data_IF_625191411391
#
_entry.id   IF_625191411391
#
_cell.length_a   1.000
_cell.length_b   1.000
_cell.length_c   1.000
_cell.angle_alpha   90.00
_cell.angle_beta   90.00
_cell.angle_gamma   90.00
#
_symmetry.space_group_name_H-M   'P 1'
#
loop_
_entity.id
_entity.type
_entity.pdbx_description
1 polymer ?
#
# COMPACT_ATOMS: atom_id res chain seq x y z
N UNK A 1 4.12 44.45 -3.61
CA UNK A 1 4.02 43.24 -4.65
C UNK A 1 4.05 41.97 -3.64
N UNK A 2 4.92 41.89 -2.48
CA UNK A 2 4.74 40.99 -1.34
C UNK A 2 3.49 40.89 -0.35
N UNK A 3 2.46 41.83 -0.53
CA UNK A 3 0.93 41.94 -0.62
C UNK A 3 0.47 41.29 -1.29
N UNK A 4 0.19 40.89 -2.49
CA UNK A 4 -0.20 39.97 -3.08
C UNK A 4 0.39 38.32 -3.29
N UNK A 5 1.42 38.46 -3.47
CA UNK A 5 1.87 36.65 -2.76
C UNK A 5 1.28 36.35 -1.63
N UNK A 6 1.36 37.28 -0.05
CA UNK A 6 0.59 36.89 0.67
C UNK A 6 -0.69 37.03 0.57
N UNK A 7 -1.42 37.48 -0.21
CA UNK A 7 -3.02 37.04 -0.28
C UNK A 7 -3.39 35.91 -0.58
N UNK A 8 -2.64 35.76 -2.07
CA UNK A 8 -2.59 34.84 -2.66
C UNK A 8 -2.21 33.18 -2.22
N UNK A 9 -1.19 33.23 -1.24
CA UNK A 9 -0.20 32.02 -0.43
C UNK A 9 -1.77 32.20 0.38
N UNK A 10 -2.26 32.66 1.16
CA UNK A 10 -3.00 32.91 2.21
C UNK A 10 -4.33 31.81 2.06
N UNK A 11 -5.02 32.58 1.06
CA UNK A 11 -6.37 31.99 0.03
C UNK A 11 -5.90 30.72 -0.24
N UNK A 12 -4.65 30.11 -0.78
CA UNK A 12 -4.76 29.22 -1.24
C UNK A 12 -4.35 28.00 -0.30
N UNK A 13 -3.78 28.30 1.09
CA UNK A 13 -3.29 27.59 2.58
C UNK A 13 -4.92 27.31 2.54
N UNK A 14 -6.04 28.11 3.28
CA UNK A 14 -7.13 28.00 3.62
C UNK A 14 -7.96 26.63 2.65
N UNK A 15 -7.77 27.17 1.37
CA UNK A 15 -8.63 26.25 0.33
C UNK A 15 -7.88 24.81 0.04
N UNK A 16 -6.29 24.63 0.29
CA UNK A 16 -5.86 23.57 0.54
C UNK A 16 -6.04 22.89 1.85
N UNK A 17 -6.18 22.98 3.02
CA UNK A 17 -6.65 23.08 4.06
C UNK A 17 -8.26 22.62 4.25
N UNK A 18 -9.21 22.84 3.45
CA UNK A 18 -10.13 22.63 3.08
C UNK A 18 -10.18 21.36 2.49
N UNK A 19 -9.13 21.19 1.40
CA UNK A 19 -9.23 20.28 0.43
C UNK A 19 -9.06 18.95 1.36
N UNK A 20 -7.68 19.10 1.65
CA UNK A 20 -7.61 18.19 3.22
C UNK A 20 -8.73 17.48 3.80
N UNK A 21 -9.14 18.29 4.71
CA UNK A 21 -9.92 17.49 5.30
C UNK A 21 -11.49 16.82 4.62
N UNK A 22 -11.86 17.23 3.54
CA UNK A 22 -12.40 17.15 1.72
C UNK A 22 -12.30 15.69 1.82
N UNK A 23 -10.98 15.75 1.36
CA UNK A 23 -10.33 13.96 0.88
C UNK A 23 -10.31 13.24 2.02
N UNK A 24 -10.03 13.83 3.47
CA UNK A 24 -9.74 12.97 4.58
C UNK A 24 -10.68 12.01 5.01
N UNK A 25 -11.57 13.05 4.92
CA UNK A 25 -13.46 12.20 5.46
C UNK A 25 -13.59 11.76 4.43
N UNK A 26 -13.98 11.50 3.01
CA UNK A 26 -14.18 10.75 2.04
C UNK A 26 -13.51 9.58 1.86
N UNK A 27 -11.92 9.71 2.05
CA UNK A 27 -11.04 8.28 2.03
C UNK A 27 -11.44 7.82 2.92
N UNK A 28 -11.49 8.16 4.22
CA UNK A 28 -11.51 7.49 5.62
C UNK A 28 -12.71 6.72 5.59
N UNK A 29 -14.40 7.37 5.17
CA UNK A 29 -15.48 7.64 5.34
C UNK A 29 -15.83 5.68 4.98
N UNK A 30 -15.15 5.24 3.63
CA UNK A 30 -14.95 4.11 3.58
C UNK A 30 -14.65 2.94 4.38
N UNK A 31 -13.06 3.53 5.05
CA UNK A 31 -12.68 2.38 5.95
C UNK A 31 -13.21 2.42 6.64
N UNK A 32 -13.99 3.56 7.17
CA UNK A 32 -14.30 3.35 8.76
C UNK A 32 -15.65 2.90 8.95
N UNK A 33 -16.77 2.43 7.90
CA UNK A 33 -17.79 1.47 7.99
C UNK A 33 -17.40 0.32 7.61
N UNK A 34 -16.26 -0.02 6.92
CA UNK A 34 -15.67 -1.64 7.01
C UNK A 34 -15.23 -1.98 7.78
N UNK A 35 -14.54 -1.44 8.91
CA UNK A 35 -14.13 -1.79 10.51
C UNK A 35 -14.69 -1.36 11.20
N UNK A 36 -15.70 -0.66 11.80
CA UNK A 36 -17.38 -0.55 12.76
C UNK A 36 -18.31 -2.34 12.36
N UNK A 37 -18.24 -2.42 11.00
CA UNK A 37 -19.40 -3.59 10.84
C UNK A 37 -18.54 -4.82 10.79
N UNK A 38 -16.87 -4.92 11.15
CA UNK A 38 -16.00 -6.02 11.45
C UNK A 38 -16.03 -5.68 12.99
N UNK A 39 -16.45 -4.83 13.56
CA UNK A 39 -15.97 -5.19 15.14
C UNK A 39 -17.63 -5.36 15.76
N UNK A 40 -18.55 -5.12 15.00
CA UNK A 40 -20.01 -5.09 15.62
C UNK A 40 -20.09 -6.62 15.35
N UNK A 41 -19.87 -7.36 14.27
CA UNK A 41 -20.03 -8.69 14.25
C UNK A 41 -18.67 -9.70 14.33
N UNK A 42 -17.59 -9.33 14.49
CA UNK A 42 -16.79 -10.70 14.99
C UNK A 42 -15.89 -10.69 15.93
N UNK A 43 -15.59 -9.44 16.48
CA UNK A 43 -14.29 -9.72 17.28
C UNK A 43 -14.18 -9.09 18.49
N UNK A 44 -15.37 -8.83 19.31
CA UNK A 44 -15.43 -8.18 20.74
C UNK A 44 -13.80 -6.89 20.89
N UNK A 45 -13.28 -6.55 19.79
CA UNK A 45 -12.44 -5.81 19.74
C UNK A 45 -12.62 -4.09 20.84
N UNK A 46 -12.23 -3.61 21.58
CA UNK A 46 -12.67 -2.46 21.94
C UNK A 46 -12.32 -1.32 20.87
N UNK A 47 -13.28 -0.47 20.77
CA UNK A 47 -13.21 0.66 20.28
C UNK A 47 -12.13 1.55 20.07
N UNK A 48 -11.50 1.79 21.37
CA UNK A 48 -10.70 2.65 21.35
C UNK A 48 -9.42 1.76 20.58
N UNK A 49 -8.86 0.68 20.25
CA UNK A 49 -8.17 -0.02 19.27
C UNK A 49 -8.69 0.13 17.65
N UNK A 50 -9.55 0.35 17.37
CA UNK A 50 -10.45 0.91 16.22
C UNK A 50 -9.79 2.27 15.98
N UNK A 51 -9.80 2.83 16.97
CA UNK A 51 -9.44 4.24 16.57
C UNK A 51 -8.15 4.91 16.50
N UNK A 52 -7.31 3.38 17.59
CA UNK A 52 -5.84 3.79 17.01
C UNK A 52 -5.69 3.20 15.78
N UNK A 53 -5.80 2.22 15.03
CA UNK A 53 -5.30 1.63 14.26
C UNK A 53 -5.47 2.65 12.77
N UNK A 54 -7.11 3.50 13.19
CA UNK A 54 -7.33 4.43 12.36
C UNK A 54 -6.91 5.81 12.29
N UNK A 55 -6.02 6.27 13.39
CA UNK A 55 -5.44 7.31 13.20
C UNK A 55 -3.64 7.22 12.53
N UNK A 56 -3.24 5.43 12.84
CA UNK A 56 -2.30 4.75 12.00
C UNK A 56 -2.50 5.57 10.91
N UNK A 57 -3.42 4.55 10.16
CA UNK A 57 -3.46 4.71 8.22
C UNK A 57 -3.98 6.43 8.41
N UNK A 58 -3.70 7.37 8.56
CA UNK A 58 -4.18 8.71 8.10
C UNK A 58 -3.28 9.00 7.28
N UNK A 59 -1.71 8.87 7.70
CA UNK A 59 -0.01 9.44 7.31
C UNK A 59 -0.36 8.34 5.67
N UNK A 60 -0.60 7.48 5.62
CA UNK A 60 -0.51 6.46 4.33
C UNK A 60 -1.57 7.04 3.37
N UNK A 61 -3.20 7.45 3.99
CA UNK A 61 -3.91 8.53 3.06
C UNK A 61 -3.32 10.11 2.49
N UNK A 62 -2.75 10.68 3.54
CA UNK A 62 -2.03 12.03 3.26
C UNK A 62 -1.20 11.92 2.59
N UNK A 63 -0.67 10.73 1.68
CA UNK A 63 0.56 10.75 0.51
C UNK A 63 -0.37 11.06 -1.08
N UNK A 64 -1.41 10.26 -0.60
CA UNK A 64 -2.51 10.96 -1.75
C UNK A 64 -3.37 12.13 -1.76
N UNK A 65 -3.80 12.15 -0.44
CA UNK A 65 -4.21 14.12 0.05
C UNK A 65 -4.05 15.16 -0.66
N UNK A 66 -2.57 15.06 -0.47
CA UNK A 66 -1.87 16.46 -0.06
C UNK A 66 -1.89 16.48 -1.74
N UNK A 67 -1.35 16.22 -3.26
CA UNK A 67 -1.35 16.50 -4.37
C UNK A 67 -2.81 16.54 -4.93
N UNK A 68 -3.67 16.34 -4.16
CA UNK A 68 -5.26 16.39 -4.90
C UNK A 68 -5.91 17.79 -3.69
N UNK A 69 -5.17 17.45 -2.97
CA UNK A 69 -5.78 18.59 -2.17
C UNK A 69 -4.86 19.73 -2.82
N UNK A 70 -3.67 20.02 -3.55
CA UNK A 70 -3.11 20.88 -3.66
C UNK A 70 -3.68 21.59 -5.36
N UNK A 71 -4.16 20.76 -6.13
CA UNK A 71 -4.96 20.93 -7.04
C UNK A 71 -6.23 21.52 -6.92
N UNK A 72 -7.57 21.02 -5.74
CA UNK A 72 -8.40 21.80 -5.50
C UNK A 72 -7.95 23.02 -4.86
N UNK A 73 -7.00 23.31 -3.91
CA UNK A 73 -6.98 24.33 -3.61
C UNK A 73 -6.42 25.02 -4.73
N UNK A 74 -6.04 25.00 -5.40
CA UNK A 74 -5.58 26.11 -6.82
C UNK A 74 -6.48 26.22 -7.61
N UNK A 75 -7.03 25.44 -8.30
CA UNK A 75 -8.74 25.52 -8.83
C UNK A 75 -9.89 26.79 -7.76
N UNK A 76 -9.64 26.19 -6.91
CA UNK A 76 -10.88 26.97 -5.49
C UNK A 76 -10.20 28.56 -5.57
N UNK A 77 -9.20 28.64 -5.16
CA UNK A 77 -8.03 29.51 -5.25
C UNK A 77 -8.65 30.59 -6.52
N UNK A 78 -8.30 29.99 -7.92
CA UNK A 78 -8.13 31.00 -8.97
C UNK A 78 -9.79 30.71 -9.06
N UNK A 79 -10.33 30.44 -9.19
CA UNK A 79 -12.22 30.62 -9.05
C UNK A 79 -12.61 31.74 -8.20
N UNK A 80 -12.21 31.57 -6.94
CA UNK A 80 -12.84 33.09 -6.26
C UNK A 80 -11.91 33.91 -6.99
N UNK A 81 -10.64 34.25 -7.21
CA UNK A 81 -10.10 35.67 -7.98
C UNK A 81 -10.59 35.71 -8.64
N UNK A 82 -11.21 35.10 -9.77
CA UNK A 82 -11.67 35.02 -11.17
C UNK A 82 -13.01 35.71 -11.01
N UNK A 83 -13.97 34.94 -10.06
CA UNK A 83 -15.24 35.36 -9.84
C UNK A 83 -14.99 37.19 -9.12
N UNK A 84 -14.79 37.11 -8.39
CA UNK A 84 -14.28 38.82 -7.56
C UNK A 84 -13.39 39.58 -8.81
N UNK A 85 -13.62 39.21 -9.96
CA UNK A 85 -13.18 39.84 -11.20
C UNK A 85 -11.17 40.71 -10.39
N UNK A 86 -10.76 40.13 -9.60
CA UNK A 86 -9.31 40.67 -9.32
C UNK A 86 -8.48 40.30 -10.42
N UNK A 87 -8.63 38.85 -10.70
CA UNK A 87 -7.77 38.69 -11.91
C UNK A 87 -7.28 39.49 -12.92
N UNK A 88 -8.82 39.55 -13.43
CA UNK A 88 -8.85 40.86 -14.38
C UNK A 88 -8.38 42.11 -14.34
N UNK A 89 -8.50 42.36 -13.00
CA UNK A 89 -7.85 43.88 -12.10
C UNK A 89 -6.15 44.08 -12.02
N UNK A 90 -5.97 42.81 -12.13
CA UNK A 90 -4.52 42.60 -12.01
C UNK A 90 -4.01 42.78 -13.11
N UNK A 91 -4.52 42.09 -14.11
CA UNK A 91 -4.46 42.01 -15.39
C UNK A 91 -4.26 43.83 -16.12
N UNK A 92 -5.47 44.16 -15.79
CA UNK A 92 -4.85 45.99 -15.99
C UNK A 92 -4.07 46.98 -15.49
N UNK A 93 -3.44 46.23 -14.32
CA UNK A 93 -2.50 47.21 -13.40
C UNK A 93 -1.26 46.80 -14.53
N UNK A 94 -1.29 45.59 -15.48
CA UNK A 94 0.07 45.57 -16.14
C UNK A 94 0.67 44.16 -15.56
N UNK A 95 0.16 43.13 -15.04
CA UNK A 95 0.49 42.06 -14.31
C UNK A 95 0.47 41.06 -15.29
N UNK A 96 1.75 40.41 -15.64
CA UNK A 96 2.20 39.29 -16.24
C UNK A 96 0.97 38.44 -15.61
N UNK A 97 0.68 36.96 -16.32
CA UNK A 97 0.28 35.64 -16.08
C UNK A 97 1.09 35.19 -15.56
N UNK A 98 2.57 35.03 -16.03
CA UNK A 98 3.76 34.33 -15.09
C UNK A 98 4.10 34.06 -14.07
N UNK A 99 3.97 35.91 -13.45
CA UNK A 99 4.01 36.05 -12.09
C UNK A 99 2.69 36.18 -11.17
N UNK A 100 1.24 35.97 -11.66
CA UNK A 100 0.74 35.10 -11.14
C UNK A 100 0.59 33.64 -10.34
N UNK A 101 0.99 33.07 -11.37
CA UNK A 101 1.40 31.42 -11.41
C UNK A 101 2.46 31.30 -10.01
N UNK A 102 3.80 31.85 -9.91
CA UNK A 102 4.48 31.69 -9.00
C UNK A 102 4.10 31.72 -8.02
N UNK A 103 2.85 32.19 -7.49
CA UNK A 103 2.88 31.74 -6.09
C UNK A 103 2.64 30.17 -5.72
N UNK A 104 1.50 29.75 -6.42
CA UNK A 104 0.71 28.52 -6.67
C UNK A 104 2.45 27.20 -6.93
N UNK A 105 3.22 27.96 -7.87
CA UNK A 105 4.35 26.91 -7.92
C UNK A 105 5.82 26.89 -6.72
N UNK A 106 5.39 27.85 -5.94
CA UNK A 106 6.51 28.42 -4.57
C UNK A 106 5.55 26.87 -3.73
N UNK A 107 4.51 27.23 -3.18
CA UNK A 107 3.52 26.49 -2.87
C UNK A 107 3.49 25.17 -3.43
N UNK A 108 3.62 24.64 -4.74
CA UNK A 108 3.50 23.11 -4.89
C UNK A 108 5.02 22.37 -4.73
N UNK A 109 6.06 23.40 -4.51
CA UNK A 109 7.44 22.88 -4.30
C UNK A 109 7.43 22.50 -3.19
N UNK A 110 6.73 23.30 -2.02
CA UNK A 110 6.70 22.90 -0.53
C UNK A 110 5.99 21.60 -0.38
N UNK A 111 4.66 21.86 -1.00
CA UNK A 111 3.62 20.66 -1.00
C UNK A 111 4.28 19.43 -1.03
N UNK A 112 5.29 19.27 -2.32
CA UNK A 112 5.94 18.19 -3.07
C UNK A 112 6.67 17.84 -1.59
N UNK A 113 8.01 19.23 -1.15
CA UNK A 113 8.81 18.60 -0.06
C UNK A 113 7.59 17.87 0.95
N UNK A 114 6.79 18.62 1.16
CA UNK A 114 5.74 17.67 2.54
C UNK A 114 5.54 15.99 2.39
N UNK A 115 4.71 16.00 1.69
CA UNK A 115 4.35 14.51 0.51
C UNK A 115 5.88 13.35 0.65
N UNK A 116 7.22 14.05 0.50
CA UNK A 116 8.20 13.43 0.58
C UNK A 116 8.64 13.08 1.86
N UNK A 117 8.84 14.18 2.76
CA UNK A 117 8.82 13.84 4.29
C UNK A 117 7.47 13.02 4.90
N UNK A 118 6.62 12.92 4.80
CA UNK A 118 5.36 11.87 5.26
C UNK A 118 5.51 10.48 4.64
N UNK A 119 6.20 10.39 3.15
CA UNK A 119 6.42 9.33 2.27
C UNK A 119 7.50 8.59 3.41
N UNK A 120 8.50 9.59 3.26
CA UNK A 120 10.17 8.87 4.14
C UNK A 120 9.85 8.53 5.83
N UNK A 121 9.17 9.38 6.38
CA UNK A 121 9.22 9.27 7.47
C UNK A 121 7.89 8.78 8.54
N UNK A 122 6.77 9.17 8.30
CA UNK A 122 5.71 8.77 8.72
C UNK A 122 4.71 7.88 8.63
N UNK A 123 4.84 7.30 6.89
CA UNK A 123 4.38 6.51 6.48
C UNK A 123 4.81 4.89 7.05
N UNK A 124 6.56 4.63 7.29
CA UNK A 124 7.36 3.34 7.84
C UNK A 124 6.80 3.16 9.00
N UNK A 125 6.82 4.40 9.69
CA UNK A 125 6.45 4.30 11.23
C UNK A 125 4.73 3.80 11.44
N UNK A 126 4.30 4.35 10.83
CA UNK A 126 2.96 3.62 10.50
C UNK A 126 2.50 2.47 10.04
N UNK A 127 2.99 1.94 9.22
CA UNK A 127 2.86 0.61 9.03
C UNK A 127 3.41 -0.45 9.99
N UNK A 128 4.60 -0.14 10.49
CA UNK A 128 5.43 -0.53 11.88
C UNK A 128 4.17 -0.53 13.13
N UNK A 129 3.95 0.04 13.22
CA UNK A 129 2.63 0.32 14.59
C UNK A 129 1.47 -0.17 14.20
N UNK A 130 1.12 -0.08 12.89
CA UNK A 130 -0.16 -1.15 12.49
C UNK A 130 0.22 -2.44 12.43
N UNK A 131 1.21 -2.80 11.82
CA UNK A 131 1.56 -4.43 12.08
C UNK A 131 1.53 -5.01 13.61
N UNK A 132 2.07 -4.16 14.36
CA UNK A 132 1.95 -4.64 16.09
C UNK A 132 0.69 -4.48 16.76
N UNK A 133 -0.34 -3.40 16.10
CA UNK A 133 -1.39 -3.32 17.20
C UNK A 133 -2.32 -4.91 16.58
N UNK A 134 -2.12 -5.01 15.15
CA UNK A 134 -3.10 -5.72 14.23
C UNK A 134 -2.32 -7.51 14.38
N UNK A 135 -0.69 -7.61 14.80
CA UNK A 135 -0.93 -9.16 15.08
C UNK A 135 -1.77 -10.01 16.01
N UNK A 136 -1.88 -11.06 15.59
CA UNK A 136 -3.04 -11.77 16.26
C UNK A 136 -4.51 -11.41 15.93
N UNK A 137 -5.08 -10.34 15.68
CA UNK A 137 -6.37 -10.49 15.13
C UNK A 137 -6.68 -10.38 13.46
N UNK A 138 -8.12 -11.09 13.76
CA UNK A 138 -8.75 -11.16 12.29
C UNK A 138 -8.75 -10.22 11.40
N UNK A 139 -7.97 -8.45 11.92
CA UNK A 139 -8.04 -7.69 10.92
C UNK A 139 -6.34 -7.64 10.52
N UNK A 140 -5.86 -8.73 10.59
CA UNK A 140 -4.57 -8.84 10.23
C UNK A 140 -4.56 -9.18 8.44
N UNK A 141 -5.36 -9.88 8.00
CA UNK A 141 -5.55 -10.57 6.51
C UNK A 141 -6.45 -8.81 5.74
N UNK A 142 -7.59 -7.63 6.59
CA UNK A 142 -7.48 -6.84 5.86
C UNK A 142 -6.95 -5.65 5.72
N UNK A 143 -5.48 -5.25 6.07
CA UNK A 143 -4.81 -4.15 6.56
C UNK A 143 -4.06 -4.42 5.94
N UNK A 144 -2.99 -5.68 5.44
CA UNK A 144 -1.89 -5.73 4.71
C UNK A 144 -2.65 -6.33 3.43
N UNK A 145 -1.81 -6.45 2.29
CA UNK A 145 -2.03 -6.98 0.95
C UNK A 145 -1.53 -8.49 1.39
N UNK A 146 -2.73 -9.15 1.59
CA UNK A 146 -2.41 -10.74 1.15
C UNK A 146 -2.37 -10.58 -0.43
N UNK A 147 -1.13 -11.45 -0.62
CA UNK A 147 -1.17 -11.93 -2.09
C UNK A 147 0.27 -11.28 -2.24
N UNK A 148 1.54 -12.02 -1.45
CA UNK A 148 2.95 -12.08 -2.39
C UNK A 148 2.94 -13.15 -3.50
N UNK A 149 3.67 -12.51 -4.11
CA UNK A 149 3.76 -13.32 -5.75
C UNK A 149 4.96 -13.40 -5.90
N UNK A 150 5.83 -14.04 -5.21
CA UNK A 150 7.05 -14.69 -5.44
C UNK A 150 7.82 -15.62 -6.63
N UNK A 151 8.53 -15.40 -7.64
CA UNK A 151 8.89 -16.18 -8.85
C UNK A 151 10.89 -16.33 -8.79
N UNK A 152 10.98 -17.71 -7.83
CA UNK A 152 12.05 -18.18 -8.17
C UNK A 152 12.22 -19.31 -9.58
N UNK A 153 13.46 -19.51 -10.37
CA UNK A 153 13.67 -20.18 -11.34
C UNK A 153 14.07 -21.32 -10.79
N UNK A 154 13.54 -22.22 -10.83
CA UNK A 154 14.13 -23.23 -10.22
C UNK A 154 14.93 -24.01 -11.52
N UNK A 155 16.65 -23.92 -11.28
CA UNK A 155 16.92 -24.32 -12.17
C UNK A 155 16.97 -25.73 -13.19
N UNK A 156 17.36 -25.89 -14.53
CA UNK A 156 16.93 -26.20 -15.84
C UNK A 156 15.44 -25.75 -16.17
N UNK A 157 15.32 -24.31 -16.49
CA UNK A 157 14.55 -24.11 -17.33
C UNK A 157 13.10 -23.91 -16.52
N UNK A 158 12.66 -24.39 -15.42
CA UNK A 158 11.61 -24.49 -14.34
C UNK A 158 11.26 -23.50 -13.72
N UNK A 159 10.27 -22.80 -14.05
CA UNK A 159 9.88 -21.26 -13.13
C UNK A 159 8.83 -22.10 -12.12
N UNK A 160 9.61 -21.30 -11.15
CA UNK A 160 7.94 -21.46 -9.67
C UNK A 160 7.61 -20.21 -9.32
N UNK A 161 6.18 -20.10 -8.92
CA UNK A 161 5.33 -18.87 -8.67
C UNK A 161 4.75 -19.36 -7.42
N UNK A 162 5.40 -18.85 -6.19
CA UNK A 162 4.60 -18.74 -5.04
C UNK A 162 3.85 -18.22 -4.94
N UNK A 163 2.56 -18.52 -4.06
CA UNK A 163 1.49 -17.31 -3.90
C UNK A 163 1.33 -17.59 -2.56
N UNK A 164 1.44 -16.74 -1.62
CA UNK A 164 1.57 -16.41 -0.15
C UNK A 164 0.06 -15.53 0.39
N UNK A 165 -0.75 -16.11 1.34
CA UNK A 165 -1.69 -15.25 1.63
C UNK A 165 -1.45 -14.45 3.02
N UNK A 166 -0.68 -14.83 3.78
CA UNK A 166 0.14 -13.88 5.04
C UNK A 166 1.28 -14.73 4.77
N UNK A 167 2.11 -14.07 6.04
CA UNK A 167 3.51 -14.29 6.03
C UNK A 167 3.53 -13.63 7.79
N UNK A 168 4.07 -14.89 8.53
CA UNK A 168 4.44 -14.52 9.69
C UNK A 168 5.50 -14.75 10.23
N UNK A 169 6.30 -13.10 10.16
CA UNK A 169 7.50 -12.51 10.15
C UNK A 169 8.23 -12.81 11.52
N UNK A 170 7.77 -13.35 12.35
CA UNK A 170 8.26 -13.52 13.81
C UNK A 170 8.50 -15.09 13.80
N UNK A 171 7.93 -15.90 13.24
CA UNK A 171 7.87 -17.30 13.52
C UNK A 171 8.59 -17.95 12.00
N UNK A 172 8.95 -16.99 11.37
CA UNK A 172 9.59 -17.47 9.49
C UNK A 172 8.17 -18.73 8.91
N UNK A 173 7.13 -17.98 9.43
CA UNK A 173 6.13 -19.07 8.86
C UNK A 173 4.98 -18.54 8.23
N UNK A 174 5.26 -19.48 6.95
CA UNK A 174 4.23 -18.47 5.49
C UNK A 174 2.67 -19.48 5.43
N UNK A 175 1.66 -18.56 5.04
CA UNK A 175 -0.07 -19.12 5.76
C UNK A 175 -0.52 -18.89 4.42
N UNK A 176 -0.98 -19.83 3.46
CA UNK A 176 -1.57 -20.26 2.56
C UNK A 176 -1.12 -20.28 1.39
N UNK A 177 -0.39 -21.07 1.21
CA UNK A 177 0.81 -21.28 0.27
C UNK A 177 0.25 -21.83 -0.69
N UNK A 178 0.38 -21.15 -2.05
CA UNK A 178 0.38 -21.96 -3.66
C UNK A 178 1.06 -21.51 -3.99
N UNK A 179 2.36 -23.08 -4.96
CA UNK A 179 3.28 -23.08 -5.71
C UNK A 179 3.00 -23.85 -6.72
N UNK A 180 3.16 -22.82 -7.97
CA UNK A 180 2.81 -23.44 -9.53
C UNK A 180 3.94 -23.72 -9.98
N UNK A 181 4.30 -24.75 -10.45
CA UNK A 181 5.69 -24.98 -11.26
C UNK A 181 5.62 -25.08 -12.74
N UNK A 182 6.05 -24.19 -13.54
CA UNK A 182 6.04 -24.29 -14.96
C UNK A 182 7.24 -24.93 -15.72
N UNK A 183 7.00 -25.88 -16.91
CA UNK A 183 8.43 -26.15 -17.55
C UNK A 183 7.81 -25.47 -18.67
N UNK A 184 8.96 -26.27 -19.59
CA UNK A 184 8.61 -25.08 -21.10
C UNK A 184 7.47 -25.50 -21.77
N UNK A 185 6.59 -26.59 -21.32
CA UNK A 185 4.82 -27.20 -22.11
C UNK A 185 4.39 -26.26 -21.21
N UNK A 186 4.30 -26.13 -20.41
CA UNK A 186 2.87 -25.81 -19.40
C UNK A 186 3.46 -25.89 -17.87
N UNK A 187 2.35 -26.02 -17.04
CA UNK A 187 2.10 -26.20 -15.31
C UNK A 187 2.52 -27.48 -15.55
N UNK A 188 3.77 -28.00 -14.71
CA UNK A 188 3.81 -29.58 -14.11
C UNK A 188 3.43 -29.74 -12.71
N UNK A 189 3.30 -29.16 -11.64
CA UNK A 189 2.75 -28.80 -10.31
C UNK A 189 2.21 -28.17 -9.92
N UNK A 190 1.18 -28.21 -9.12
CA UNK A 190 0.65 -26.83 -8.26
C UNK A 190 0.28 -27.90 -6.85
N UNK A 191 1.21 -27.09 -5.60
CA UNK A 191 1.07 -27.46 -4.36
C UNK A 191 0.19 -26.21 -3.52
N UNK A 192 -0.79 -26.66 -2.76
CA UNK A 192 -1.76 -25.88 -2.19
C UNK A 192 -1.31 -26.57 -0.64
N UNK A 193 -0.91 -25.51 0.40
CA UNK A 193 -0.27 -25.85 1.70
C UNK A 193 -1.25 -24.55 2.95
N UNK A 194 -1.31 -25.07 3.78
CA UNK A 194 -1.94 -24.24 5.04
C UNK A 194 -0.67 -23.30 5.46
N UNK A 195 0.24 -24.36 6.08
CA UNK A 195 1.75 -23.83 5.73
C UNK A 195 2.92 -23.80 5.40
N UNK A 196 3.69 -23.22 5.29
CA UNK A 196 5.06 -23.74 4.93
C UNK A 196 6.24 -22.58 5.33
N UNK A 197 7.41 -23.87 5.60
CA UNK A 197 8.24 -23.04 6.67
C UNK A 197 9.95 -23.33 5.56
N UNK A 198 11.08 -22.64 5.82
CA UNK A 198 12.19 -22.48 4.96
C UNK A 198 12.95 -23.31 6.12
N UNK A 199 13.34 -24.43 6.33
CA UNK A 199 14.04 -25.35 7.27
C UNK A 199 15.56 -25.77 6.53
N UNK A 200 16.67 -24.96 6.62
CA UNK A 200 18.17 -25.58 6.02
C UNK A 200 18.11 -25.52 4.57
N UNK A 201 17.42 -24.87 3.65
CA UNK A 201 17.53 -24.38 2.35
C UNK A 201 16.24 -24.71 1.65
N UNK A 202 15.28 -25.88 2.89
CA UNK A 202 14.43 -26.68 2.16
C UNK A 202 13.21 -25.76 2.43
N UNK A 203 11.80 -25.83 1.74
CA UNK A 203 10.50 -25.29 1.94
C UNK A 203 10.02 -26.57 2.25
N UNK A 204 9.61 -26.76 3.40
CA UNK A 204 8.67 -27.76 4.06
C UNK A 204 7.45 -27.26 4.58
N UNK A 205 6.12 -27.70 3.69
CA UNK A 205 4.85 -27.50 3.19
C UNK A 205 4.58 -28.47 4.08
N UNK A 206 3.51 -27.93 4.96
CA UNK A 206 2.33 -28.79 6.28
C UNK A 206 1.14 -28.89 5.40
N UNK A 207 0.41 -29.78 5.70
CA UNK A 207 -0.87 -29.68 5.58
C UNK A 207 -1.25 -29.63 3.73
N UNK A 208 -1.33 -29.86 3.03
CA UNK A 208 -1.36 -29.84 1.51
C UNK A 208 -1.51 -30.84 0.52
N UNK A 209 -1.94 -30.55 -0.14
CA UNK A 209 -2.43 -30.90 -1.47
C UNK A 209 -1.28 -30.78 -2.92
N UNK A 210 -0.82 -31.80 -3.50
CA UNK A 210 0.40 -31.43 -4.29
C UNK A 210 -1.41 -31.84 -5.57
N UNK A 211 -0.88 -31.39 -6.77
CA UNK A 211 -1.86 -31.76 -7.87
C UNK A 211 -0.26 -31.69 -9.13
N UNK A 212 -0.31 -32.93 -9.73
CA UNK A 212 0.69 -33.49 -11.07
C UNK A 212 -0.26 -33.38 -12.22
N UNK A 213 0.29 -31.90 -12.59
CA UNK A 213 -0.33 -31.81 -14.26
C UNK A 213 0.13 -32.57 -15.21
N UNK A 214 -0.71 -32.99 -15.93
CA UNK A 214 0.18 -33.39 -17.67
C UNK A 214 0.26 -32.70 -18.78
N UNK A 215 0.30 -32.79 -19.92
CA UNK A 215 0.85 -31.88 -20.72
C UNK A 215 -0.20 -31.17 -21.40
N UNK A 216 -0.93 -31.73 -21.61
CA UNK A 216 -2.63 -31.07 -21.91
C UNK A 216 -3.33 -30.03 -20.52
N UNK A 217 -2.84 -29.98 -19.47
CA UNK A 217 -3.18 -29.15 -18.32
C UNK A 217 -4.35 -30.14 -17.61
N UNK A 218 -4.48 -30.83 -18.10
CA UNK A 218 -5.67 -32.46 -17.51
C UNK A 218 -4.52 -32.53 -15.63
N UNK A 219 -5.52 -32.76 -14.82
CA UNK A 219 -4.92 -33.59 -13.15
C UNK A 219 -4.63 -34.94 -13.40
N UNK A 220 -3.23 -35.24 -13.09
CA UNK A 220 -2.95 -36.52 -13.37
C UNK A 220 -3.06 -36.68 -11.99
N UNK A 221 -2.91 -36.29 -11.11
CA UNK A 221 -2.36 -37.35 -9.91
C UNK A 221 -2.96 -36.28 -8.74
N UNK A 222 -3.91 -36.20 -7.72
CA UNK A 222 -3.73 -35.54 -6.97
C UNK A 222 -2.96 -36.61 -5.55
N UNK A 223 -2.23 -35.64 -4.56
CA UNK A 223 -1.56 -36.40 -3.79
C UNK A 223 -1.86 -35.10 -2.10
N UNK A 224 -2.72 -35.75 -1.47
CA UNK A 224 -2.95 -35.11 -0.30
C UNK A 224 -1.36 -35.43 0.97
N UNK A 225 -0.68 -34.80 1.23
CA UNK A 225 0.65 -34.59 2.20
C UNK A 225 -0.05 -34.08 3.67
N UNK A 226 0.85 -34.39 4.71
CA UNK A 226 1.08 -34.07 5.97
C UNK A 226 2.07 -32.91 5.99
N UNK A 227 3.06 -33.60 5.21
CA UNK A 227 4.32 -32.76 5.31
C UNK A 227 5.17 -33.16 4.13
N UNK A 228 5.13 -32.05 3.48
CA UNK A 228 6.30 -32.28 1.81
C UNK A 228 7.41 -31.51 1.96
N UNK A 229 8.30 -31.70 1.45
CA UNK A 229 9.40 -30.97 1.51
C UNK A 229 10.30 -30.72 0.00
N UNK A 230 10.65 -29.79 -0.38
CA UNK A 230 11.13 -29.21 -1.64
C UNK A 230 12.38 -28.51 -1.57
N UNK A 231 13.66 -28.70 -2.31
CA UNK A 231 14.73 -27.72 -2.32
C UNK A 231 14.09 -26.35 -2.85
N UNK A 232 14.67 -25.41 -1.63
CA UNK A 232 14.53 -24.19 -1.93
C UNK A 232 16.16 -23.84 -2.62
N UNK A 233 16.40 -23.09 -3.77
CA UNK A 233 17.26 -22.64 -4.47
C UNK A 233 17.93 -21.17 -3.72
N UNK A 234 16.75 -20.54 -2.97
CA UNK A 234 16.98 -19.23 -2.12
C UNK A 234 16.23 -19.49 -0.69
N UNK A 235 17.07 -18.50 -0.15
CA UNK A 235 16.68 -18.66 1.34
C UNK A 235 15.39 -17.30 1.63
N UNK A 236 14.53 -18.04 2.45
CA UNK A 236 13.04 -17.39 2.88
C UNK A 236 13.39 -15.71 3.29
N UNK A 237 14.77 -15.38 3.64
CA UNK A 237 15.09 -14.10 4.16
C UNK A 237 15.52 -13.31 2.78
N UNK A 238 16.20 -13.60 1.98
CA UNK A 238 16.32 -13.05 1.13
C UNK A 238 14.96 -12.73 -0.21
N UNK A 239 13.78 -13.47 0.08
CA UNK A 239 12.31 -13.26 -0.76
C UNK A 239 11.84 -12.52 0.00
N UNK A 240 11.73 -12.24 1.29
CA UNK A 240 10.93 -11.72 2.60
C UNK A 240 11.54 -10.02 2.37
N UNK A 241 12.84 -9.68 2.07
CA UNK A 241 13.47 -8.65 1.69
C UNK A 241 13.21 -8.12 0.73
N UNK A 242 13.33 -8.71 -0.57
CA UNK A 242 12.36 -8.55 -1.56
C UNK A 242 11.10 -7.89 -2.09
N UNK A 243 10.62 -8.19 -0.49
CA UNK A 243 8.45 -7.73 -0.52
C UNK A 243 8.60 -7.08 0.27
N UNK A 244 9.20 -5.51 1.07
CA UNK A 244 8.38 -4.72 1.48
C UNK A 244 7.53 -3.95 0.27
N UNK A 245 6.51 -3.87 0.43
CA UNK A 245 5.72 -2.99 -0.94
C UNK A 245 6.70 -1.56 -1.51
N UNK A 246 6.92 -1.74 -2.39
CA UNK A 246 7.93 -0.18 -2.73
C UNK A 246 6.83 0.92 -2.28
N UNK A 247 5.46 0.79 -2.17
CA UNK A 247 5.06 2.23 -1.29
C UNK A 247 5.31 2.24 0.29
N UNK A 248 6.00 1.32 1.06
CA UNK A 248 5.84 1.03 2.26
C UNK A 248 7.83 1.22 2.29
N UNK A 249 8.53 1.62 1.06
CA UNK A 249 10.20 1.78 2.06
C UNK A 249 10.02 3.13 1.75
N UNK A 250 11.05 3.56 2.63
CA UNK A 250 12.27 4.98 2.61
C UNK A 250 13.29 5.04 0.99
N UNK A 251 13.26 6.36 0.43
CA UNK A 251 13.99 6.10 -0.51
C UNK A 251 15.33 5.89 -0.74
N UNK A 252 15.54 5.47 0.39
CA UNK A 252 17.23 5.28 1.12
C UNK A 252 17.28 3.87 1.39
N UNK A 253 16.11 3.19 1.03
CA UNK A 253 16.39 1.38 1.55
C UNK A 253 15.77 0.51 0.20
#
# INVERSE_FOLDING_TARGET
MKTLDRYILKQLVVNFVFGIGLFLSILTASDLIYRLTSLWLKSGLSLVRVVQIFLWNIPSFLVYIIPMAVLLGSILTTSRLSSDSEVIALRASGVSYFRFTIPFLIFSIWACSVTILVQEVFVPMSSEKLMQLTEGTSLTGLLFQENTFFREEAGEGVERIFYVRQVDSRKGVLIGVTVQEYGKEGILRIINAQEATNQEGKWVFRKGILYEMGPGGEVRRIVRFEKEEIAAQQGLRETLQQQKNPREMSLAQ
#
